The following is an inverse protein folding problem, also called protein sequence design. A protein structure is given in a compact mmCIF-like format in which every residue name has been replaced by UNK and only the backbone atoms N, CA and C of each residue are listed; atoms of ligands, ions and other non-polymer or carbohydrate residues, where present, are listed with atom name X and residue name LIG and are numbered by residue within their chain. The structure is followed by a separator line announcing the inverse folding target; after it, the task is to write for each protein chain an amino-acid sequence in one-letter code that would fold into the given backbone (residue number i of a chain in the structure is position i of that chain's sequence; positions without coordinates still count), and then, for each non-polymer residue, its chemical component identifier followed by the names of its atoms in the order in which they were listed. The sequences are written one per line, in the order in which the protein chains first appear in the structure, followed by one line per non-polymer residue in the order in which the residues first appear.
data_IF_004259625039
#
_entry.id   IF_004259625039
#
_cell.length_a   1.000
_cell.length_b   1.000
_cell.length_c   1.000
_cell.angle_alpha   90.00
_cell.angle_beta   90.00
_cell.angle_gamma   90.00
#
_symmetry.space_group_name_H-M   'P 1'
#
loop_
_entity.id
_entity.type
_entity.pdbx_description
1 polymer ?
#
# COMPACT_ATOMS: atom_id res chain seq x y z
N UNK A 1 -12.47 16.47 -16.41
CA UNK A 1 -11.94 15.35 -17.07
C UNK A 1 -11.28 14.21 -15.96
N UNK A 2 -11.99 13.50 -15.64
CA UNK A 2 -12.26 12.35 -14.55
C UNK A 2 -10.76 11.53 -14.92
N UNK A 3 -9.14 11.66 -14.12
CA UNK A 3 -8.12 10.26 -14.35
C UNK A 3 -8.53 9.29 -13.56
N UNK A 4 -9.58 8.38 -14.18
CA UNK A 4 -9.70 7.06 -13.51
C UNK A 4 -8.16 6.15 -13.50
N UNK A 5 -7.30 5.96 -12.88
CA UNK A 5 -6.38 5.51 -12.58
C UNK A 5 -6.51 4.19 -11.39
N UNK A 6 -5.70 3.20 -12.31
CA UNK A 6 -6.10 1.77 -11.62
C UNK A 6 -4.67 1.66 -10.76
N UNK A 7 -4.59 1.32 -9.84
CA UNK A 7 -3.73 1.69 -8.76
C UNK A 7 -3.25 -0.15 -8.01
N UNK A 8 -1.97 -0.75 -8.06
CA UNK A 8 -2.04 -1.75 -7.84
C UNK A 8 -0.68 -1.60 -6.61
N UNK A 9 -1.26 -2.27 -5.81
CA UNK A 9 -0.37 -2.07 -4.53
C UNK A 9 0.09 -3.74 -3.92
N UNK A 10 0.89 -4.00 -4.02
CA UNK A 10 2.11 -5.01 -3.22
C UNK A 10 2.24 -5.07 -1.57
N UNK A 11 0.97 -6.13 -1.43
CA UNK A 11 0.75 -5.93 0.37
C UNK A 11 2.35 -7.22 0.51
N UNK A 12 3.21 -6.45 2.27
CA UNK A 12 4.14 -7.87 2.59
C UNK A 12 3.59 -7.58 3.98
N UNK A 13 3.32 -8.66 4.50
CA UNK A 13 3.11 -9.22 6.18
C UNK A 13 4.31 -9.28 6.80
N UNK A 14 4.56 -8.76 7.66
CA UNK A 14 5.62 -8.58 8.51
C UNK A 14 5.81 -8.62 10.12
N UNK A 15 5.46 -9.37 10.83
CA UNK A 15 5.74 -9.42 12.53
C UNK A 15 4.85 -8.62 13.11
N UNK A 16 3.24 -8.82 12.71
CA UNK A 16 2.17 -8.30 13.47
C UNK A 16 1.91 -6.92 12.74
N UNK A 17 2.71 -6.53 11.16
CA UNK A 17 2.49 -5.08 10.91
C UNK A 17 2.17 -5.79 9.32
N UNK A 18 1.64 -5.15 8.76
CA UNK A 18 1.59 -4.64 7.13
C UNK A 18 1.96 -3.60 6.56
N UNK A 19 2.92 -3.87 5.28
CA UNK A 19 3.08 -2.31 4.94
C UNK A 19 3.24 -3.17 3.41
N UNK A 20 2.71 -2.11 2.31
CA UNK A 20 2.90 -1.90 0.84
C UNK A 20 3.38 -0.95 0.29
N UNK A 21 4.06 -1.46 -1.24
CA UNK A 21 4.25 -0.82 -2.00
C UNK A 21 3.66 -0.30 -3.51
N UNK A 22 3.25 0.87 -4.10
CA UNK A 22 2.37 1.52 -5.12
C UNK A 22 3.20 1.00 -6.62
N UNK A 23 2.91 0.25 -7.35
CA UNK A 23 3.92 -0.33 -8.28
C UNK A 23 4.15 0.77 -9.40
N UNK A 24 2.64 1.70 -9.72
CA UNK A 24 2.40 2.69 -10.36
C UNK A 24 3.25 3.90 -9.66
N UNK A 25 3.49 4.07 -8.79
CA UNK A 25 3.87 5.42 -7.88
C UNK A 25 5.18 4.75 -6.65
N UNK A 26 6.82 4.50 -7.41
CA UNK A 26 7.81 3.92 -7.30
C UNK A 26 7.97 4.98 -6.07
N UNK A 27 7.86 5.07 -4.91
CA UNK A 27 8.34 5.50 -3.65
C UNK A 27 7.59 5.81 -2.79
N UNK A 28 5.66 5.75 -3.15
CA UNK A 28 4.86 5.94 -2.34
C UNK A 28 4.76 4.57 -1.77
N UNK A 29 5.14 4.44 -0.25
CA UNK A 29 4.88 2.92 0.77
C UNK A 29 4.04 3.84 1.69
N UNK A 30 3.06 2.49 1.94
CA UNK A 30 2.34 2.75 3.38
C UNK A 30 2.76 1.36 4.25
N UNK A 31 1.90 1.85 5.47
CA UNK A 31 2.36 0.75 6.93
C UNK A 31 0.94 0.83 7.68
N UNK A 32 0.60 0.08 8.57
CA UNK A 32 -0.38 -0.25 9.30
C UNK A 32 -0.35 -1.57 9.84
N UNK A 33 -0.77 -1.26 11.13
CA UNK A 33 -1.04 -2.33 11.99
C UNK A 33 -1.99 -3.57 11.28
N UNK A 34 -3.10 -3.28 10.74
CA UNK A 34 -3.75 -3.93 10.18
C UNK A 34 -3.60 -3.72 8.68
N UNK A 35 -4.68 -4.56 7.88
CA UNK A 35 -5.13 -4.12 6.93
C UNK A 35 -6.31 -2.57 5.96
N UNK A 36 -6.83 -2.65 6.93
CA UNK A 36 -7.73 -1.33 6.78
C UNK A 36 -6.89 0.09 7.49
N UNK A 37 -5.95 -0.03 8.62
CA UNK A 37 -4.95 0.98 8.47
C UNK A 37 -4.02 1.36 7.05
N UNK A 38 -3.25 0.53 7.08
CA UNK A 38 -2.48 0.07 5.76
C UNK A 38 -3.70 0.82 4.39
N UNK A 39 -4.63 0.67 4.38
CA UNK A 39 -5.16 0.98 3.05
C UNK A 39 -6.09 2.30 3.18
N UNK A 40 -6.10 3.05 4.59
CA UNK A 40 -6.24 4.09 5.07
C UNK A 40 -4.58 5.33 4.33
N UNK A 41 -3.69 4.60 4.99
CA UNK A 41 -2.43 5.12 4.82
C UNK A 41 -1.77 4.79 3.02
N UNK A 42 -2.48 3.93 2.32
CA UNK A 42 -2.37 4.08 1.06
C UNK A 42 -3.01 5.48 0.53
N UNK A 43 -4.50 5.52 0.70
CA UNK A 43 -5.15 6.37 0.14
C UNK A 43 -4.26 7.94 0.47
N UNK A 44 -4.29 8.10 1.42
CA UNK A 44 -3.92 9.52 1.86
C UNK A 44 -2.72 9.79 1.65
N UNK A 45 -1.64 8.52 1.27
CA UNK A 45 -0.13 8.89 0.73
C UNK A 45 -0.63 9.14 -0.73
N UNK A 46 -1.01 8.51 -1.59
CA UNK A 46 -1.05 8.48 -2.98
C UNK A 46 -1.91 10.02 -3.13
N UNK A 47 -2.99 9.93 -2.29
CA UNK A 47 -4.04 11.48 -2.86
C UNK A 47 -2.59 12.46 -2.46
N UNK A 48 -1.53 12.79 -1.48
CA UNK A 48 -0.60 13.54 -1.53
C UNK A 48 0.28 13.74 -2.49
N UNK A 49 0.44 12.43 -3.38
CA UNK A 49 1.86 12.17 -4.44
C UNK A 49 0.71 13.14 -5.51
N UNK A 50 -0.19 12.23 -6.02
CA UNK A 50 -1.38 12.73 -7.02
C UNK A 50 -2.08 14.53 -6.59
N UNK A 51 -2.04 14.94 -5.71
CA UNK A 51 -2.92 15.92 -5.61
C UNK A 51 -4.38 15.79 -5.74
N UNK A 52 -4.48 14.81 -5.60
CA UNK A 52 -5.67 13.86 -6.08
C UNK A 52 -6.29 13.15 -5.46
N UNK A 53 -7.75 12.86 -5.26
CA UNK A 53 -8.12 11.84 -4.36
C UNK A 53 -8.42 10.78 -5.25
N UNK A 54 -8.16 9.33 -5.14
CA UNK A 54 -7.92 8.01 -6.27
C UNK A 54 -9.52 7.93 -6.42
N UNK A 55 -10.22 8.18 -7.34
CA UNK A 55 -11.22 7.98 -8.05
C UNK A 55 -11.96 6.93 -7.98
N UNK A 56 -10.89 5.71 -8.02
CA UNK A 56 -11.29 4.54 -8.50
C UNK A 56 -10.78 2.91 -7.53
N UNK A 57 -10.85 2.26 -7.16
CA UNK A 57 -10.71 1.34 -6.15
C UNK A 57 -9.44 0.66 -6.38
N UNK A 58 -8.67 0.28 -4.87
CA UNK A 58 -7.38 -0.22 -4.95
C UNK A 58 -7.37 -1.44 -5.43
N UNK A 59 -6.81 -1.88 -6.28
CA UNK A 59 -6.19 -2.99 -6.43
C UNK A 59 -4.88 -3.67 -5.82
N UNK A 60 -5.83 -5.02 -4.80
CA UNK A 60 -4.48 -5.92 -4.28
C UNK A 60 -4.04 -6.62 -5.33
N UNK A 61 -3.03 -6.50 -5.88
CA UNK A 61 -2.35 -7.65 -6.81
C UNK A 61 -1.78 -8.84 -6.18
N UNK A 62 -1.09 -8.75 -5.23
CA UNK A 62 -0.40 -10.12 -4.39
C UNK A 62 -0.14 -9.30 -2.79
N UNK A 63 -0.33 -10.34 -2.46
CA UNK A 63 0.22 -9.99 -0.94
C UNK A 63 1.40 -11.35 -1.01
N UNK A 64 2.34 -10.92 -0.36
CA UNK A 64 3.46 -11.86 0.14
C UNK A 64 3.68 -11.77 1.69
N UNK A 65 3.27 -13.47 2.44
CA UNK A 65 3.51 -13.44 3.30
C UNK A 65 5.03 -13.98 3.69
N UNK A 66 5.95 -12.93 4.45
CA UNK A 66 7.00 -13.37 4.55
C UNK A 66 7.13 -13.57 6.20
N UNK A 67 6.94 -14.54 6.25
CA UNK A 67 7.13 -15.47 7.70
C UNK A 67 9.13 -15.55 8.09
N UNK A 68 9.45 -14.77 7.84
CA UNK A 68 11.12 -14.61 8.26
C UNK A 68 11.11 -14.44 9.30
N UNK A 69 11.82 -15.31 10.50
CA UNK A 69 11.83 -14.74 11.96
C UNK A 69 12.88 -13.36 11.45
N UNK A 70 12.61 -12.41 11.83
CA UNK A 70 13.70 -11.28 12.41
C UNK A 70 14.74 -11.87 13.18
N UNK A 71 15.53 -12.54 12.44
CA UNK A 71 16.77 -12.83 13.03
C UNK A 71 17.68 -11.34 13.89
N UNK A 72 17.25 -11.66 14.73
CA UNK A 72 17.68 -10.25 16.11
C UNK A 72 19.45 -10.91 15.66
N UNK A 73 20.74 -10.23 15.21
CA UNK A 73 21.67 -9.69 15.19
C UNK A 73 22.16 -8.89 16.12
#
# INVERSE_FOLDING_TARGET
MERRMDLTAIIHAEDDAYWAEVKELPGCFAAGETLDELFEALREGISLCLDEEPAGPLHLASVTFTDAPLTTA
#
